data_IF_866282265855
#
_entry.id   IF_866282265855
#
_cell.length_a   1.000
_cell.length_b   1.000
_cell.length_c   1.000
_cell.angle_alpha   90.00
_cell.angle_beta   90.00
_cell.angle_gamma   90.00
#
_symmetry.space_group_name_H-M   'P 1'
#
loop_
_entity.id
_entity.type
_entity.pdbx_description
1 polymer ?
#
# COMPACT_ATOMS: atom_id res chain seq x y z
N UNK A 1 -30.04 -15.71 -39.93
CA UNK A 1 -29.43 -16.00 -38.29
C UNK A 1 -28.41 -15.01 -38.23
N UNK A 2 -28.92 -14.57 -36.85
CA UNK A 2 -28.15 -13.43 -35.89
C UNK A 2 -27.05 -14.15 -35.30
N UNK A 3 -26.37 -14.21 -34.76
CA UNK A 3 -25.38 -14.72 -33.47
C UNK A 3 -25.30 -13.53 -32.98
N UNK A 4 -25.68 -13.11 -32.01
CA UNK A 4 -24.80 -12.19 -30.54
C UNK A 4 -23.42 -12.92 -30.31
N UNK A 5 -22.73 -12.08 -30.62
CA UNK A 5 -21.20 -12.17 -29.86
C UNK A 5 -21.51 -11.95 -28.55
N UNK A 6 -20.78 -13.02 -27.55
CA UNK A 6 -21.06 -12.70 -26.28
C UNK A 6 -19.76 -12.21 -25.66
N UNK A 7 -19.49 -11.44 -25.13
CA UNK A 7 -18.50 -10.83 -24.69
C UNK A 7 -17.70 -11.63 -23.23
N UNK A 8 -16.64 -12.22 -23.49
CA UNK A 8 -15.87 -13.20 -22.60
C UNK A 8 -14.84 -12.36 -22.21
N UNK A 9 -14.90 -12.24 -21.07
CA UNK A 9 -13.30 -11.56 -20.21
C UNK A 9 -13.87 -11.14 -18.53
N UNK A 10 -14.78 -10.77 -17.65
CA UNK A 10 -14.14 -10.90 -16.51
C UNK A 10 -13.26 -11.64 -16.14
N UNK A 11 -12.02 -11.09 -15.60
CA UNK A 11 -11.47 -11.17 -14.25
C UNK A 11 -10.38 -10.67 -13.84
N UNK A 12 -9.80 -9.52 -13.58
CA UNK A 12 -8.70 -9.36 -12.79
C UNK A 12 -8.79 -7.94 -12.09
N UNK A 13 -9.32 -6.99 -12.61
CA UNK A 13 -9.31 -5.75 -12.54
C UNK A 13 -10.06 -5.37 -11.00
N UNK A 14 -11.13 -5.90 -10.45
CA UNK A 14 -11.94 -5.97 -9.20
C UNK A 14 -11.00 -5.81 -8.21
N UNK A 15 -10.10 -7.19 -8.18
CA UNK A 15 -9.05 -7.70 -6.80
C UNK A 15 -8.02 -7.05 -6.40
N UNK A 16 -7.09 -6.74 -7.39
CA UNK A 16 -6.42 -5.72 -7.56
C UNK A 16 -6.63 -3.81 -7.29
N UNK A 17 -7.63 -3.67 -7.53
CA UNK A 17 -8.32 -1.94 -7.43
C UNK A 17 -9.07 -2.23 -5.45
N UNK A 18 -8.70 -3.17 -5.06
CA UNK A 18 -9.66 -3.28 -3.68
C UNK A 18 -8.50 -3.14 -2.58
N UNK A 19 -7.61 -3.77 -2.44
CA UNK A 19 -5.88 -3.89 -1.87
C UNK A 19 -5.34 -2.10 -2.05
N UNK A 20 -5.22 -1.88 -3.53
CA UNK A 20 -4.62 -0.61 -3.75
C UNK A 20 -5.48 0.10 -3.62
N UNK A 21 -6.81 0.22 -3.08
CA UNK A 21 -7.95 1.38 -3.01
C UNK A 21 -7.63 1.08 -0.56
N UNK A 22 -7.49 0.28 -0.65
CA UNK A 22 -7.10 0.42 0.69
C UNK A 22 -5.72 0.85 1.04
N UNK A 23 -4.51 0.21 0.58
CA UNK A 23 -3.10 0.97 0.73
C UNK A 23 -3.25 2.26 0.12
N UNK A 24 -3.96 3.04 -0.80
CA UNK A 24 -4.44 4.56 -1.09
C UNK A 24 -5.07 5.15 0.11
N UNK A 25 -5.58 4.26 1.29
CA UNK A 25 -6.21 5.00 2.72
C UNK A 25 -4.88 4.87 3.63
N UNK A 26 -3.93 4.53 3.28
CA UNK A 26 -3.10 3.52 4.24
C UNK A 26 -2.60 5.91 4.39
N UNK A 27 -1.79 5.64 5.76
CA UNK A 27 -1.33 6.79 6.25
C UNK A 27 -0.69 6.54 7.43
N UNK A 28 0.28 7.36 7.92
CA UNK A 28 0.87 6.88 9.30
C UNK A 28 0.09 6.33 10.42
N UNK A 29 -0.99 7.02 10.31
CA UNK A 29 -1.75 6.70 12.38
C UNK A 29 -2.41 5.45 11.71
N UNK A 30 -3.14 5.29 10.04
CA UNK A 30 -4.12 4.05 10.18
C UNK A 30 -2.89 2.93 10.21
N UNK A 31 -1.79 2.89 9.37
CA UNK A 31 -0.48 2.46 8.98
C UNK A 31 -0.29 1.51 11.08
N UNK A 32 -0.34 2.84 11.96
CA UNK A 32 0.25 2.37 13.09
C UNK A 32 -0.67 1.68 13.76
N UNK A 33 -2.13 1.93 13.67
CA UNK A 33 -3.27 1.73 14.69
C UNK A 33 -3.24 0.04 14.40
N UNK A 34 -3.32 -0.14 13.21
CA UNK A 34 -3.45 -1.68 12.59
C UNK A 34 -2.10 -2.57 13.16
N UNK A 35 -0.70 -1.91 13.04
CA UNK A 35 -0.03 -2.65 13.54
C UNK A 35 0.45 -2.56 15.27
N UNK A 36 -0.40 -1.44 15.80
CA UNK A 36 -0.66 -1.89 17.03
C UNK A 36 -1.44 -2.77 17.96
N UNK A 37 -2.91 -2.64 17.28
CA UNK A 37 -3.55 -3.88 17.16
C UNK A 37 -3.37 -5.39 17.07
N UNK A 38 -2.42 -5.12 16.05
CA UNK A 38 -1.87 -6.87 15.61
C UNK A 38 -1.28 -7.38 16.59
N UNK A 39 -0.08 -6.37 16.94
CA UNK A 39 1.03 -6.88 18.43
C UNK A 39 0.69 -6.84 19.58
N UNK A 40 -0.99 -6.15 19.80
CA UNK A 40 -1.23 -6.46 21.44
C UNK A 40 -2.18 -7.64 21.18
N UNK A 41 -2.79 -7.82 19.55
CA UNK A 41 -3.84 -9.57 19.85
C UNK A 41 -2.93 -10.12 19.99
N UNK A 42 -1.46 -10.37 19.45
CA UNK A 42 -0.55 -11.66 19.64
C UNK A 42 0.02 -11.47 20.34
N UNK A 43 -0.33 -10.19 21.52
CA UNK A 43 0.92 -10.30 22.80
C UNK A 43 2.01 -9.90 22.78
N UNK A 44 2.71 -9.12 21.30
CA UNK A 44 4.15 -8.67 21.27
C UNK A 44 4.48 -7.57 21.75
N UNK A 45 5.33 -7.29 22.42
CA UNK A 45 5.48 -5.71 23.08
C UNK A 45 6.13 -5.02 21.80
N UNK A 46 6.69 -5.78 21.15
CA UNK A 46 7.57 -4.57 20.23
C UNK A 46 8.02 -4.87 18.57
N UNK A 47 8.07 -4.66 17.51
CA UNK A 47 8.41 -5.06 16.20
C UNK A 47 9.86 -4.79 15.80
N UNK A 48 10.60 -4.85 14.78
CA UNK A 48 12.17 -5.05 14.12
C UNK A 48 11.33 -4.92 13.06
N UNK A 49 12.51 -4.07 12.34
CA UNK A 49 12.11 -3.41 10.58
C UNK A 49 12.08 -5.19 10.06
N UNK A 50 13.14 -6.54 10.44
CA UNK A 50 12.94 -7.61 9.81
C UNK A 50 12.06 -8.48 9.73
N UNK A 51 10.83 -8.29 11.39
CA UNK A 51 9.95 -8.36 11.19
C UNK A 51 8.75 -8.13 10.91
N UNK A 52 8.97 -6.88 10.55
CA UNK A 52 7.98 -5.75 9.87
C UNK A 52 7.87 -5.79 8.01
N UNK A 53 9.10 -6.56 7.96
CA UNK A 53 9.61 -7.45 6.25
C UNK A 53 8.82 -8.82 6.36
N UNK A 54 8.56 -9.51 6.83
CA UNK A 54 7.91 -10.70 7.15
C UNK A 54 6.46 -10.43 7.71
N UNK A 55 5.99 -9.43 8.24
CA UNK A 55 4.55 -8.91 7.88
C UNK A 55 4.07 -8.66 6.59
N UNK A 56 5.15 -7.59 6.10
CA UNK A 56 4.94 -7.19 4.65
C UNK A 56 4.74 -8.12 3.89
N UNK A 57 5.53 -9.08 3.40
CA UNK A 57 5.43 -10.50 2.79
C UNK A 57 4.46 -11.70 3.04
N UNK A 58 4.14 -11.21 4.11
CA UNK A 58 3.14 -12.46 4.75
C UNK A 58 3.87 -13.80 4.71
N UNK A 59 5.11 -13.63 5.13
CA UNK A 59 5.95 -14.98 4.90
C UNK A 59 5.25 -16.21 5.62
N UNK A 60 4.49 -15.79 6.73
CA UNK A 60 3.86 -17.10 8.14
C UNK A 60 2.68 -17.34 6.74
N UNK A 61 2.57 -17.16 5.93
CA UNK A 61 0.83 -17.23 5.63
C UNK A 61 -0.37 -16.96 6.08
N UNK A 62 -0.68 -16.62 7.61
CA UNK A 62 -1.23 -16.45 8.48
C UNK A 62 -1.16 -14.69 8.69
N UNK A 63 -1.05 -13.66 7.85
CA UNK A 63 -0.73 -12.66 8.87
C UNK A 63 -2.10 -11.48 7.67
N UNK A 64 -3.20 -11.18 8.03
CA UNK A 64 -4.22 -10.58 7.82
C UNK A 64 -4.03 -9.46 6.44
N UNK A 65 -4.69 -9.44 5.65
CA UNK A 65 -4.12 -8.66 4.28
C UNK A 65 -3.87 -7.20 4.62
N UNK A 66 -4.91 -5.96 5.46
CA UNK A 66 -4.49 -5.31 6.51
C UNK A 66 -3.10 -4.79 6.82
N UNK A 67 -2.81 -6.08 8.07
CA UNK A 67 -1.22 -6.08 8.53
C UNK A 67 -0.37 -5.99 7.53
N UNK A 68 -0.83 -6.64 6.70
CA UNK A 68 0.53 -6.80 5.75
C UNK A 68 0.85 -5.45 4.75
N UNK A 69 -0.29 -4.86 4.29
CA UNK A 69 -0.72 -3.64 4.03
C UNK A 69 0.13 -2.29 4.91
N UNK A 70 -0.03 -2.27 6.42
CA UNK A 70 0.59 -1.81 6.98
C UNK A 70 1.68 -1.82 7.38
N UNK A 71 2.58 -3.05 7.83
CA UNK A 71 3.30 -3.26 7.13
C UNK A 71 4.46 -2.46 6.37
N UNK A 72 3.62 -3.06 5.37
CA UNK A 72 4.27 -2.91 3.41
C UNK A 72 4.34 -0.87 3.84
N UNK A 73 3.78 -0.33 4.05
CA UNK A 73 3.44 0.94 4.52
C UNK A 73 4.75 1.66 5.22
N UNK A 74 4.90 1.03 5.99
CA UNK A 74 6.26 1.08 7.36
C UNK A 74 7.48 1.24 6.14
N UNK A 75 7.50 -0.27 6.02
CA UNK A 75 8.86 -0.83 5.04
C UNK A 75 8.83 0.68 3.67
N UNK A 76 8.05 1.45 2.98
CA UNK A 76 7.93 2.37 1.93
C UNK A 76 8.32 3.49 2.97
N UNK A 77 7.73 3.91 4.13
CA UNK A 77 8.61 4.99 4.73
C UNK A 77 9.18 4.85 5.76
N UNK A 78 10.49 4.64 5.76
CA UNK A 78 11.32 4.23 6.95
C UNK A 78 11.86 5.55 8.14
N UNK A 79 12.05 6.55 7.49
CA UNK A 79 11.61 7.58 8.08
C UNK A 79 10.61 7.88 8.99
N UNK A 80 9.13 7.17 8.32
CA UNK A 80 8.23 7.19 9.34
C UNK A 80 8.48 6.43 10.36
N UNK A 81 8.71 5.15 10.48
CA UNK A 81 8.75 3.81 11.42
C UNK A 81 10.53 4.39 12.33
N UNK A 82 11.38 5.34 12.02
CA UNK A 82 12.68 5.56 12.74
C UNK A 82 11.99 7.11 13.58
N UNK A 83 11.23 7.25 13.34
CA UNK A 83 10.42 8.62 13.61
C UNK A 83 9.25 8.22 15.35
N UNK A 84 9.04 6.85 14.49
CA UNK A 84 7.44 6.34 15.52
C UNK A 84 8.81 5.70 16.97
N UNK A 85 9.61 5.23 15.97
CA UNK A 85 10.67 3.88 17.12
C UNK A 85 11.36 4.84 18.02
N UNK A 86 11.98 5.95 17.35
CA UNK A 86 12.42 7.11 18.48
C UNK A 86 11.69 7.76 19.66
N UNK A 87 10.48 7.67 19.45
CA UNK A 87 9.45 8.56 20.38
C UNK A 87 9.83 8.62 21.63
N UNK A 88 10.13 7.17 22.32
CA UNK A 88 10.00 7.21 23.91
C UNK A 88 11.69 7.35 24.50
N UNK A 89 12.37 6.59 23.05
CA UNK A 89 13.82 6.69 23.61
C UNK A 89 14.57 7.13 22.61
N UNK A 90 15.70 8.21 22.62
CA UNK A 90 16.21 8.76 21.52
C UNK A 90 17.33 7.81 21.50
N UNK A 91 17.31 7.37 20.23
CA UNK A 91 18.22 6.10 19.60
C UNK A 91 17.58 4.92 18.66
N UNK A 92 17.86 4.93 17.52
CA UNK A 92 17.46 3.91 16.81
C UNK A 92 18.26 2.33 16.89
N UNK A 93 17.37 1.82 17.55
CA UNK A 93 18.21 0.29 17.93
C UNK A 93 17.42 -0.78 16.71
N UNK A 94 16.51 -0.32 16.15
CA UNK A 94 15.71 -1.07 14.86
C UNK A 94 14.16 -1.67 15.96
N UNK A 95 13.68 -0.89 17.19
CA UNK A 95 13.47 -1.77 17.75
C UNK A 95 11.65 -1.34 18.28
N UNK A 96 10.81 -1.03 17.59
CA UNK A 96 9.75 -0.61 18.11
C UNK A 96 8.90 -0.72 18.79
N UNK A 97 8.09 -0.59 20.15
CA UNK A 97 7.00 -0.91 20.85
C UNK A 97 5.82 -0.58 20.21
N UNK A 98 4.64 -1.45 20.51
CA UNK A 98 3.46 -1.27 20.33
C UNK A 98 2.81 0.09 20.83
N UNK A 99 2.97 0.59 21.83
CA UNK A 99 3.26 2.04 22.60
C UNK A 99 3.23 2.95 22.00
N UNK A 100 4.59 3.05 20.79
CA UNK A 100 5.00 4.04 20.18
C UNK A 100 4.07 4.30 18.73
N UNK A 101 3.62 2.91 18.50
CA UNK A 101 2.57 3.26 17.22
C UNK A 101 1.22 3.55 17.72
N UNK A 102 0.49 3.09 18.96
CA UNK A 102 -0.51 3.75 19.31
C UNK A 102 -0.18 5.26 19.25
N UNK A 103 1.15 6.31 19.97
CA UNK A 103 0.95 7.13 19.95
C UNK A 103 1.03 7.99 18.46
N UNK A 104 1.75 7.24 17.73
CA UNK A 104 1.84 7.59 16.55
C UNK A 104 0.20 7.61 15.66
N UNK A 105 -0.56 6.56 15.82
CA UNK A 105 -2.04 6.30 15.56
C UNK A 105 -2.81 7.56 16.22
N UNK A 106 -2.59 7.96 17.45
CA UNK A 106 -2.98 9.04 17.33
C UNK A 106 -2.69 9.99 17.30
N UNK A 107 -1.73 10.17 16.16
CA UNK A 107 -1.26 11.47 15.57
C UNK A 107 -0.43 11.92 15.77
N UNK A 108 0.58 11.55 16.58
CA UNK A 108 1.71 12.05 16.90
C UNK A 108 2.46 12.63 16.06
N UNK A 109 2.57 12.26 15.00
CA UNK A 109 3.60 12.84 13.64
C UNK A 109 3.02 13.66 13.16
N UNK A 110 1.66 13.93 13.26
CA UNK A 110 0.44 14.77 12.04
C UNK A 110 1.47 16.28 12.59
N UNK A 111 1.18 17.04 11.15
CA UNK A 111 2.02 18.14 10.54
C UNK A 111 3.67 18.09 10.95
N UNK A 112 4.22 16.99 11.04
CA UNK A 112 5.56 17.25 11.31
C UNK A 112 6.03 16.93 9.97
N UNK A 113 7.59 17.50 10.06
CA UNK A 113 8.40 17.07 8.70
C UNK A 113 8.28 15.67 7.97
N UNK A 114 8.00 14.48 8.90
CA UNK A 114 7.81 13.20 8.55
C UNK A 114 6.97 13.11 7.95
N UNK A 115 5.41 13.49 8.95
CA UNK A 115 4.59 12.97 8.13
C UNK A 115 4.37 13.88 6.65
N UNK A 116 4.38 15.01 6.62
CA UNK A 116 4.81 15.96 5.20
C UNK A 116 5.31 15.26 4.06
N UNK A 117 7.02 15.06 4.48
CA UNK A 117 7.45 13.97 3.20
C UNK A 117 6.57 12.57 2.97
N UNK A 118 6.41 11.80 4.12
CA UNK A 118 5.84 10.33 3.64
C UNK A 118 4.46 10.89 2.73
N UNK A 119 3.98 11.88 3.24
CA UNK A 119 1.98 12.21 2.24
C UNK A 119 2.51 12.69 1.22
N UNK A 120 4.17 13.44 0.77
CA UNK A 120 4.49 13.81 -0.49
C UNK A 120 4.95 12.10 -1.32
N UNK A 121 5.85 11.77 -0.82
CA UNK A 121 6.26 10.35 -1.14
C UNK A 121 4.99 9.51 -2.04
N UNK A 122 3.77 9.64 -0.74
CA UNK A 122 2.49 8.65 -1.27
C UNK A 122 1.55 9.28 -2.31
N UNK A 123 1.73 10.99 -2.62
CA UNK A 123 1.31 11.43 -3.95
C UNK A 123 1.90 10.99 -5.23
N UNK A 124 3.50 11.47 -4.69
CA UNK A 124 4.16 10.96 -5.88
C UNK A 124 4.01 9.47 -6.62
N UNK A 125 3.67 8.52 -5.90
CA UNK A 125 3.67 6.94 -6.09
C UNK A 125 2.11 6.63 -6.64
N UNK A 126 1.19 7.86 -6.25
CA UNK A 126 0.15 7.68 -6.85
C UNK A 126 0.47 8.02 -8.51
N UNK A 127 0.79 9.30 -8.25
CA UNK A 127 1.11 10.17 -9.72
C UNK A 127 1.75 9.26 -10.81
N UNK A 128 2.63 8.16 -10.19
CA UNK A 128 3.49 7.31 -10.93
C UNK A 128 2.56 6.32 -11.58
N UNK A 129 1.61 5.78 -10.74
CA UNK A 129 0.55 4.26 -10.90
C UNK A 129 -0.69 5.17 -11.87
N UNK A 130 -0.56 6.03 -11.71
CA UNK A 130 -1.56 6.78 -12.91
C UNK A 130 -1.63 6.94 -14.08
N UNK A 131 -0.29 7.54 -13.87
CA UNK A 131 1.18 7.55 -15.47
C UNK A 131 0.85 6.33 -16.18
N UNK A 132 1.51 5.40 -15.16
CA UNK A 132 1.19 3.99 -15.86
C UNK A 132 -0.19 3.46 -16.54
N UNK A 133 -1.04 3.35 -16.00
CA UNK A 133 -2.41 2.93 -16.08
C UNK A 133 -2.83 3.74 -17.61
N UNK A 134 -2.69 5.20 -17.49
CA UNK A 134 -3.07 6.09 -18.94
C UNK A 134 -2.05 5.68 -19.93
N UNK A 135 -1.21 5.25 -19.37
CA UNK A 135 -0.18 4.69 -20.82
C UNK A 135 -0.26 3.51 -21.27
N UNK A 136 -0.43 2.36 -20.27
CA UNK A 136 -1.72 1.23 -20.86
C UNK A 136 -2.63 1.34 -21.59
N UNK A 137 -3.62 2.05 -21.23
CA UNK A 137 -5.03 2.30 -21.39
C UNK A 137 -4.81 3.12 -22.82
N UNK A 138 -3.84 3.08 -23.20
CA UNK A 138 -4.24 4.87 -24.28
C UNK A 138 -2.96 3.60 -25.76
N UNK A 139 -2.21 2.65 -25.04
CA UNK A 139 -1.38 1.51 -25.87
C UNK A 139 -2.34 1.01 -26.51
N UNK A 140 -3.34 0.54 -25.61
CA UNK A 140 -4.42 -0.71 -25.85
C UNK A 140 -5.92 0.14 -27.00
N UNK A 141 -5.91 1.39 -26.53
CA UNK A 141 -6.94 1.89 -27.38
C UNK A 141 -6.27 1.93 -28.49
N UNK A 142 -4.97 2.66 -28.89
CA UNK A 142 -3.98 2.47 -29.90
C UNK A 142 -4.25 1.27 -31.03
N UNK A 143 -3.93 0.13 -30.27
CA UNK A 143 -3.80 -1.27 -30.63
C UNK A 143 -5.47 -1.81 -31.40
N UNK A 144 -6.25 -1.74 -30.68
CA UNK A 144 -7.43 -1.44 -31.11
C UNK A 144 -8.06 -0.85 -32.17
N UNK A 145 -7.52 0.16 -32.19
CA UNK A 145 -8.12 1.68 -33.33
C UNK A 145 -6.91 1.41 -34.55
N UNK A 146 -5.94 0.54 -34.52
CA UNK A 146 -5.27 0.29 -35.84
C UNK A 146 -5.93 -1.14 -35.93
N UNK A 147 -5.98 -1.87 -35.57
CA UNK A 147 -6.46 -3.13 -35.53
C UNK A 147 -8.15 -3.13 -36.39
N UNK A 148 -8.93 -2.21 -35.95
CA UNK A 148 -10.36 -1.68 -36.50
C UNK A 148 -10.20 -1.18 -37.97
N UNK A 149 -9.63 0.11 -38.49
CA UNK A 149 -9.13 0.46 -39.65
C UNK A 149 -8.21 -0.25 -40.13
N UNK A 150 -7.44 -1.21 -40.20
CA UNK A 150 -6.66 -2.44 -40.71
C UNK A 150 -7.94 -3.92 -41.56
N UNK A 151 -8.84 -3.49 -41.48
CA UNK A 151 -10.02 -4.39 -41.67
C UNK A 151 -10.14 -4.09 -43.61
N UNK A 152 -9.60 -4.92 -44.76
CA UNK A 152 -9.86 -4.74 -46.19
C UNK A 152 -11.43 -4.72 -46.34
N UNK A 153 -11.62 -3.59 -46.61
CA UNK A 153 -13.06 -3.62 -47.86
C UNK A 153 -12.93 -4.68 -48.92
N UNK A 154 -13.29 -5.91 -48.72
CA UNK A 154 -13.56 -6.49 -49.79
C UNK A 154 -15.04 -6.28 -50.06
#
# INVERSE_FOLDING_TARGET
MTTPVQAVGNTSYAQESSALAFEQKLNISKSSQILADYLKGKGKSAINSDELAKLANNSAGDVPADVSAAAAYMQRHPDVFTAIETHDVAGADGLSGFWNFEWAADGGLNGTTVDSIASMQDAFDRAIQLSSKVTEITTDLKASLDSTKQRPQN
#
